data_IF_841669933796
#
_entry.id   IF_841669933796
#
_cell.length_a   1.000
_cell.length_b   1.000
_cell.length_c   1.000
_cell.angle_alpha   90.00
_cell.angle_beta   90.00
_cell.angle_gamma   90.00
#
_symmetry.space_group_name_H-M   'P 1'
#
loop_
_entity.id
_entity.type
_entity.pdbx_description
1 polymer ?
#
# COMPACT_ATOMS: atom_id res chain seq x y z
N UNK A 1 7.85 40.55 3.53
CA UNK A 1 7.62 39.33 4.43
C UNK A 1 8.15 38.05 3.43
N UNK A 2 9.24 37.77 2.86
CA UNK A 2 9.46 37.04 1.74
C UNK A 2 10.77 36.47 2.64
N UNK A 3 11.08 35.12 2.97
CA UNK A 3 12.25 34.31 3.34
C UNK A 3 12.44 32.67 3.00
N UNK A 4 10.95 32.17 3.65
CA UNK A 4 10.89 30.64 4.25
C UNK A 4 10.57 29.76 3.08
N UNK A 5 10.42 30.52 1.83
CA UNK A 5 9.74 29.79 0.48
C UNK A 5 11.00 28.83 -0.61
N UNK A 6 11.83 29.21 -0.63
CA UNK A 6 13.19 28.92 -1.61
C UNK A 6 14.07 28.01 -1.13
N UNK A 7 13.96 27.08 -0.50
CA UNK A 7 14.97 26.38 -0.49
C UNK A 7 14.50 25.21 -0.96
N UNK A 8 15.31 24.78 -1.80
CA UNK A 8 15.03 23.04 -2.65
C UNK A 8 15.42 22.08 -2.15
N UNK A 9 14.65 21.15 -1.51
CA UNK A 9 14.53 20.29 -0.66
C UNK A 9 15.99 19.59 -0.78
N UNK A 10 16.86 19.47 0.24
CA UNK A 10 17.93 18.68 -0.09
C UNK A 10 17.49 17.65 -0.18
N UNK A 11 17.78 17.26 -1.32
CA UNK A 11 17.68 15.67 -2.42
C UNK A 11 18.17 14.49 -1.79
N UNK A 12 18.80 14.88 -0.30
CA UNK A 12 19.30 13.46 1.06
C UNK A 12 17.96 13.43 1.61
N UNK A 13 17.14 14.65 1.82
CA UNK A 13 15.71 14.62 2.97
C UNK A 13 14.79 14.19 2.11
N UNK A 14 14.51 14.14 0.99
CA UNK A 14 13.26 13.03 0.08
C UNK A 14 13.50 11.45 0.07
N UNK A 15 15.11 11.52 -0.36
CA UNK A 15 15.47 10.14 -0.60
C UNK A 15 14.93 9.39 0.78
N UNK A 16 15.18 9.85 1.72
CA UNK A 16 15.37 9.48 3.32
C UNK A 16 13.48 9.62 3.53
N UNK A 17 12.81 10.33 3.01
CA UNK A 17 11.20 10.11 3.49
C UNK A 17 10.68 9.26 2.58
N UNK A 18 11.24 8.95 1.44
CA UNK A 18 10.75 7.98 0.36
C UNK A 18 10.90 6.83 0.68
N UNK A 19 12.24 6.25 1.47
CA UNK A 19 12.46 5.26 1.86
C UNK A 19 11.67 4.85 3.27
N UNK A 20 11.40 6.18 4.39
CA UNK A 20 11.10 5.62 5.57
C UNK A 20 9.26 5.29 4.53
N UNK A 21 8.12 5.93 3.96
CA UNK A 21 7.64 5.39 3.43
C UNK A 21 7.43 3.73 2.59
N UNK A 22 8.47 3.92 1.85
CA UNK A 22 8.40 2.37 1.52
C UNK A 22 8.61 1.57 2.66
N UNK A 23 9.47 1.38 3.38
CA UNK A 23 9.31 0.98 4.67
C UNK A 23 7.77 0.61 5.55
N UNK A 24 7.45 1.66 5.87
CA UNK A 24 5.78 1.88 6.08
C UNK A 24 5.00 1.27 5.57
N UNK A 25 5.21 1.15 4.02
CA UNK A 25 4.12 0.25 3.31
C UNK A 25 4.42 -1.37 3.30
N UNK A 26 5.66 -1.66 3.26
CA UNK A 26 5.75 -2.93 3.54
C UNK A 26 5.45 -3.41 5.24
N UNK A 27 5.63 -2.40 5.99
CA UNK A 27 5.31 -2.95 6.97
C UNK A 27 3.72 -2.80 7.20
N UNK A 28 2.97 -2.34 7.12
CA UNK A 28 1.66 -2.57 6.67
C UNK A 28 0.95 -3.61 6.08
N UNK A 29 2.00 -4.08 5.11
CA UNK A 29 1.59 -5.05 4.27
C UNK A 29 2.14 -6.35 5.21
N UNK A 30 2.74 -6.81 5.56
CA UNK A 30 3.06 -7.81 6.66
C UNK A 30 2.49 -7.94 7.67
N UNK A 31 1.77 -6.37 8.64
CA UNK A 31 0.99 -6.81 9.35
C UNK A 31 -0.40 -7.35 8.65
N UNK A 32 -0.97 -6.60 7.65
CA UNK A 32 -2.08 -7.13 6.70
C UNK A 32 -1.89 -8.58 6.44
N UNK A 33 -1.02 -9.40 6.23
CA UNK A 33 -0.95 -10.80 5.80
C UNK A 33 -1.02 -11.56 7.15
N UNK A 34 -0.12 -10.95 7.90
CA UNK A 34 -0.84 -11.57 9.32
C UNK A 34 -1.42 -11.76 10.19
N UNK A 35 -2.49 -10.41 10.02
CA UNK A 35 -3.90 -10.82 10.47
C UNK A 35 -5.00 -11.49 9.66
N UNK A 36 -4.74 -11.29 8.65
CA UNK A 36 -5.36 -11.84 7.16
C UNK A 36 -5.38 -13.65 7.75
N UNK A 37 -3.96 -14.06 7.88
CA UNK A 37 -3.48 -15.48 7.87
C UNK A 37 -4.16 -16.10 9.29
N UNK A 38 -4.12 -15.29 10.33
CA UNK A 38 -4.76 -15.60 11.81
C UNK A 38 -6.74 -15.73 11.11
N UNK A 39 -7.07 -14.83 10.77
CA UNK A 39 -8.58 -15.19 10.01
C UNK A 39 -8.96 -16.29 9.54
N UNK A 40 -7.83 -16.63 8.97
CA UNK A 40 -8.58 -17.98 8.07
C UNK A 40 -7.98 -18.68 8.68
N UNK A 41 -6.67 -18.77 9.46
CA UNK A 41 -6.68 -20.28 10.41
C UNK A 41 -8.00 -20.49 11.61
N UNK A 42 -8.40 -19.24 12.30
CA UNK A 42 -9.61 -19.40 13.13
C UNK A 42 -11.06 -20.08 11.93
N UNK A 43 -10.97 -19.68 10.93
CA UNK A 43 -12.13 -20.32 10.07
C UNK A 43 -11.87 -21.20 9.49
N UNK A 44 -10.86 -21.81 9.64
CA UNK A 44 -11.10 -23.46 9.12
C UNK A 44 -11.14 -23.85 9.96
N UNK A 45 -10.76 -23.89 12.07
CA UNK A 45 -11.24 -24.39 12.51
C UNK A 45 -12.31 -24.75 13.06
N UNK A 46 -13.09 -23.74 13.00
CA UNK A 46 -14.80 -23.11 13.03
C UNK A 46 -15.69 -24.25 12.21
N UNK A 47 -15.02 -24.99 10.75
CA UNK A 47 -15.50 -25.35 9.54
C UNK A 47 -15.14 -26.55 9.86
N UNK A 48 -14.91 -27.19 11.13
CA UNK A 48 -13.81 -28.55 10.98
C UNK A 48 -15.04 -29.10 12.20
N UNK A 49 -16.44 -28.32 13.04
CA UNK A 49 -17.70 -29.02 13.48
C UNK A 49 -17.72 -28.58 15.03
N UNK A 50 -16.79 -28.00 15.35
CA UNK A 50 -16.95 -27.38 16.48
C UNK A 50 -17.90 -26.22 17.00
N UNK A 51 -19.00 -26.44 18.23
CA UNK A 51 -19.62 -25.17 18.68
C UNK A 51 -18.95 -23.76 18.68
N UNK A 52 -19.70 -22.70 17.74
CA UNK A 52 -18.64 -21.65 17.79
C UNK A 52 -19.16 -20.64 19.57
N UNK A 53 -18.03 -20.24 20.24
CA UNK A 53 -18.56 -19.95 21.46
C UNK A 53 -18.62 -17.99 21.04
N UNK A 54 -19.17 -17.27 21.37
CA UNK A 54 -19.57 -16.06 21.54
C UNK A 54 -18.29 -15.43 21.51
N UNK A 55 -17.02 -15.98 22.35
CA UNK A 55 -16.05 -14.76 22.35
C UNK A 55 -14.93 -15.58 20.60
N UNK A 56 -15.39 -16.91 20.44
CA UNK A 56 -14.53 -16.84 19.01
C UNK A 56 -15.40 -15.60 17.78
N UNK A 57 -16.46 -15.67 17.56
CA UNK A 57 -17.40 -14.64 17.30
C UNK A 57 -16.82 -13.12 17.61
N UNK A 58 -16.58 -12.83 18.62
CA UNK A 58 -15.90 -11.92 19.03
C UNK A 58 -14.49 -11.17 18.23
N UNK A 59 -13.56 -12.59 18.61
CA UNK A 59 -12.17 -12.40 18.13
C UNK A 59 -11.82 -12.05 16.66
N UNK A 60 -13.12 -13.19 15.91
CA UNK A 60 -12.72 -12.73 14.52
C UNK A 60 -13.17 -11.45 13.74
N UNK A 61 -14.48 -11.12 14.42
CA UNK A 61 -14.79 -9.48 14.45
C UNK A 61 -13.42 -8.46 14.68
N UNK A 62 -12.66 -8.83 15.54
CA UNK A 62 -11.75 -7.90 15.66
C UNK A 62 -10.88 -8.12 14.79
N UNK A 63 -10.11 -9.10 14.42
CA UNK A 63 -9.19 -9.59 13.47
C UNK A 63 -9.67 -8.89 12.09
N UNK A 64 -10.84 -9.33 11.62
CA UNK A 64 -11.60 -8.40 10.36
C UNK A 64 -11.50 -7.08 10.70
N UNK A 65 -11.85 -5.94 11.59
CA UNK A 65 -11.71 -4.91 12.02
C UNK A 65 -9.94 -4.61 11.79
N UNK A 66 -9.03 -5.16 12.38
CA UNK A 66 -8.09 -4.84 11.90
C UNK A 66 -7.02 -5.04 10.36
N UNK A 67 -7.55 -5.75 10.20
CA UNK A 67 -7.14 -5.81 9.00
C UNK A 67 -7.67 -5.19 7.76
N UNK A 68 -9.24 -4.36 7.96
CA UNK A 68 -9.75 -3.35 7.37
C UNK A 68 -9.16 -2.17 7.59
N UNK A 69 -8.48 -1.63 8.99
CA UNK A 69 -7.86 -0.73 9.18
C UNK A 69 -6.45 -0.54 8.92
N UNK A 70 -5.82 -1.67 8.50
CA UNK A 70 -4.37 -2.24 8.29
C UNK A 70 -4.34 -1.34 6.53
N UNK A 71 -5.31 -2.49 6.16
CA UNK A 71 -5.47 -2.20 4.37
C UNK A 71 -5.74 -0.65 4.13
N UNK A 72 -6.93 -0.01 4.92
CA UNK A 72 -7.28 1.35 4.86
C UNK A 72 -5.59 2.51 5.10
N UNK A 73 -5.21 2.15 6.46
CA UNK A 73 -3.52 2.42 6.83
C UNK A 73 -2.96 2.46 5.25
N UNK A 74 -2.53 1.40 4.57
CA UNK A 74 -1.57 1.08 3.42
C UNK A 74 -2.34 2.53 2.45
N UNK A 75 -3.15 2.71 1.96
CA UNK A 75 -4.34 3.17 1.11
C UNK A 75 -3.79 4.56 1.40
N UNK A 76 -4.18 5.06 2.36
CA UNK A 76 -3.95 6.77 2.89
C UNK A 76 -2.80 6.95 2.72
N UNK A 77 -1.97 6.03 3.24
CA UNK A 77 -0.87 6.55 3.15
C UNK A 77 0.41 6.73 1.67
N UNK A 78 -0.38 6.05 1.14
CA UNK A 78 -0.10 5.82 -0.62
C UNK A 78 -0.85 7.49 -1.03
N UNK A 79 -1.73 7.57 -1.06
CA UNK A 79 -2.56 8.81 -1.35
C UNK A 79 -2.10 9.96 -1.02
N UNK A 80 -1.67 10.02 0.80
CA UNK A 80 -1.14 11.41 1.21
C UNK A 80 0.13 11.40 0.14
N UNK A 81 1.29 10.38 0.26
CA UNK A 81 2.65 10.72 -0.75
C UNK A 81 1.99 11.13 -1.97
N UNK A 82 1.21 10.50 -2.66
CA UNK A 82 0.53 10.45 -3.72
C UNK A 82 0.47 11.98 -4.23
N UNK A 83 -0.53 12.59 -2.93
CA UNK A 83 -1.36 14.12 -2.98
C UNK A 83 0.44 15.14 -2.67
N UNK A 84 1.69 15.20 -1.81
CA UNK A 84 2.39 15.37 -1.63
C UNK A 84 3.58 15.85 -3.00
N UNK A 85 3.84 14.41 -3.47
CA UNK A 85 4.53 14.93 -4.26
C UNK A 85 4.14 15.14 -6.09
N UNK A 86 2.40 15.20 -6.51
CA UNK A 86 1.55 15.68 -6.90
C UNK A 86 1.83 17.25 -6.57
N UNK A 87 1.85 18.13 -5.62
CA UNK A 87 1.53 19.44 -5.42
C UNK A 87 3.05 19.78 -4.69
N UNK A 88 4.05 18.52 -4.86
CA UNK A 88 5.43 19.36 -4.81
C UNK A 88 5.91 19.74 -5.90
N UNK A 89 5.81 19.10 -7.17
CA UNK A 89 6.21 19.64 -8.04
C UNK A 89 5.04 19.21 -9.24
N UNK A 90 3.95 20.64 -9.43
CA UNK A 90 3.25 20.86 -10.19
C UNK A 90 3.90 21.27 -11.58
N UNK A 91 4.98 21.90 -11.70
CA UNK A 91 5.65 22.32 -13.09
C UNK A 91 6.79 21.30 -13.05
N UNK A 92 6.64 19.99 -12.83
CA UNK A 92 7.70 19.20 -13.54
C UNK A 92 7.14 18.07 -13.40
N UNK A 93 6.16 17.17 -13.79
CA UNK A 93 5.78 16.02 -13.74
C UNK A 93 6.79 14.96 -13.84
N UNK A 94 7.89 15.20 -14.96
CA UNK A 94 9.31 13.95 -14.66
C UNK A 94 9.35 13.71 -13.60
N UNK A 95 9.69 14.84 -12.43
CA UNK A 95 9.51 14.27 -11.47
C UNK A 95 8.91 13.44 -9.86
N UNK A 96 8.32 12.89 -10.61
CA UNK A 96 7.26 12.23 -10.38
C UNK A 96 7.10 10.61 -10.80
N UNK A 97 8.31 10.39 -11.49
CA UNK A 97 8.32 9.07 -12.28
C UNK A 97 9.13 8.36 -11.67
N UNK A 98 10.09 8.46 -10.94
CA UNK A 98 11.15 7.59 -9.98
C UNK A 98 9.85 7.51 -8.52
N UNK A 99 8.93 8.34 -8.12
CA UNK A 99 7.95 7.75 -7.42
C UNK A 99 6.86 6.72 -7.84
N UNK A 100 6.81 6.83 -8.90
CA UNK A 100 5.91 5.93 -9.56
C UNK A 100 6.73 4.45 -9.92
N UNK A 101 7.81 4.57 -10.94
CA UNK A 101 8.32 3.27 -10.72
C UNK A 101 9.15 3.09 -9.02
N UNK A 102 8.81 3.38 -8.60
CA UNK A 102 9.17 2.67 -7.00
C UNK A 102 7.78 2.01 -6.29
N UNK A 103 6.92 2.65 -6.68
CA UNK A 103 5.56 1.92 -6.25
C UNK A 103 5.21 0.51 -6.98
N UNK A 104 5.71 0.85 -8.56
CA UNK A 104 5.18 -0.50 -9.71
C UNK A 104 6.26 -1.78 -8.86
N UNK A 105 7.36 -0.68 -8.55
CA UNK A 105 8.73 -2.16 -8.19
C UNK A 105 7.96 -2.92 -6.60
N UNK A 106 7.05 -2.33 -5.93
CA UNK A 106 6.60 -2.20 -4.97
C UNK A 106 4.99 -3.44 -4.66
N UNK A 107 4.77 -3.12 -5.95
CA UNK A 107 2.94 -3.85 -5.94
C UNK A 107 3.46 -5.19 -6.70
N UNK A 108 4.80 -4.56 -7.62
CA UNK A 108 4.99 -6.09 -8.26
C UNK A 108 5.84 -7.35 -7.49
N UNK A 109 6.19 -6.27 -6.60
CA UNK A 109 7.16 -7.77 -5.08
C UNK A 109 5.81 -7.88 -4.26
N UNK A 110 4.74 -7.01 -4.15
CA UNK A 110 3.48 -8.06 -3.07
C UNK A 110 2.94 -8.54 -4.06
N UNK A 111 2.62 -8.43 -5.45
CA UNK A 111 1.97 -9.44 -6.46
C UNK A 111 3.20 -11.10 -6.78
N UNK A 112 4.16 -10.91 -6.45
CA UNK A 112 5.42 -11.96 -6.56
C UNK A 112 5.37 -12.56 -4.83
N UNK A 113 5.02 -12.02 -4.00
CA UNK A 113 4.80 -12.37 -2.70
C UNK A 113 3.40 -12.80 -2.53
N UNK A 114 2.01 -12.43 -2.99
CA UNK A 114 1.00 -13.30 -3.05
C UNK A 114 0.95 -14.47 -3.84
N UNK A 115 1.33 -14.30 -4.54
CA UNK A 115 1.80 -15.84 -5.94
C UNK A 115 2.22 -16.65 -4.74
N UNK A 116 3.68 -16.36 -4.40
CA UNK A 116 4.36 -17.63 -3.57
C UNK A 116 3.51 -17.80 -2.23
N UNK A 117 2.95 -16.50 -1.66
CA UNK A 117 2.59 -17.00 -0.24
C UNK A 117 1.04 -17.70 -0.45
N UNK A 118 0.56 -17.73 -1.62
CA UNK A 118 -0.66 -18.48 -1.88
C UNK A 118 -0.67 -20.34 -2.01
N UNK A 119 1.07 -20.59 -1.79
CA UNK A 119 1.63 -22.36 -2.27
C UNK A 119 1.93 -22.23 -1.08
N UNK A 120 1.99 -21.55 0.04
CA UNK A 120 2.55 -21.87 1.50
C UNK A 120 1.69 -21.39 2.33
N UNK A 121 0.36 -20.67 2.27
CA UNK A 121 -0.36 -20.29 2.91
C UNK A 121 -2.06 -20.73 2.57
N UNK A 122 -3.16 -21.00 3.05
CA UNK A 122 -4.26 -21.15 3.08
C UNK A 122 -4.98 -20.41 2.25
N UNK A 123 -4.26 -19.07 2.25
CA UNK A 123 -4.84 -17.98 1.20
C UNK A 123 -4.68 -17.60 -0.14
N UNK A 124 -5.76 -17.24 -0.45
CA UNK A 124 -6.00 -16.48 -2.25
C UNK A 124 -4.82 -15.49 -2.62
N UNK A 125 -4.19 -15.84 -3.68
CA UNK A 125 -3.61 -14.68 -4.09
C UNK A 125 -4.51 -13.23 -3.99
N UNK A 126 -5.91 -13.35 -4.66
CA UNK A 126 -7.01 -12.28 -4.18
C UNK A 126 -6.54 -11.60 -2.84
N UNK A 127 -6.52 -12.75 -2.13
CA UNK A 127 -6.86 -11.15 0.02
C UNK A 127 -5.00 -11.09 -0.11
N UNK A 128 -4.02 -12.03 0.06
CA UNK A 128 -2.93 -11.67 -0.07
C UNK A 128 -2.55 -10.27 -1.03
N UNK A 129 -3.03 -10.07 -1.97
CA UNK A 129 -2.75 -9.30 -3.38
C UNK A 129 -4.43 -7.76 -3.18
N UNK A 130 -5.11 -7.85 -2.02
CA UNK A 130 -5.75 -7.17 -1.89
C UNK A 130 -5.39 -5.61 -1.59
N UNK A 131 -4.37 -5.41 -0.37
CA UNK A 131 -4.27 -3.88 -0.22
C UNK A 131 -3.32 -3.07 -1.96
N UNK A 132 -3.17 -3.89 -2.69
CA UNK A 132 -2.66 -2.76 -3.53
C UNK A 132 -3.24 -3.06 -4.46
N UNK A 133 -4.97 -3.62 -4.53
CA UNK A 133 -5.63 -3.23 -5.90
C UNK A 133 -6.04 -1.58 -6.19
N UNK A 134 -6.85 -1.02 -4.52
CA UNK A 134 -7.29 0.17 -4.95
C UNK A 134 -5.70 1.43 -5.29
N UNK A 135 -4.79 0.97 -4.68
CA UNK A 135 -3.47 1.54 -4.97
C UNK A 135 -3.28 1.59 -6.60
N UNK A 136 -3.09 0.49 -6.92
CA UNK A 136 -2.67 0.06 -8.50
C UNK A 136 -3.52 1.20 -9.53
N UNK A 137 -4.70 0.96 -9.62
CA UNK A 137 -5.75 1.68 -10.08
C UNK A 137 -5.27 3.41 -10.04
N UNK A 138 -5.24 4.16 -8.85
CA UNK A 138 -4.45 5.36 -8.79
C UNK A 138 -3.25 5.37 -9.29
N UNK A 139 -2.23 4.64 -9.29
CA UNK A 139 -0.51 4.20 -9.82
C UNK A 139 -0.81 4.45 -11.05
N UNK A 140 -1.96 3.79 -11.71
CA UNK A 140 -2.06 3.72 -13.36
C UNK A 140 -2.28 5.25 -14.03
N UNK A 141 -3.49 5.90 -13.21
CA UNK A 141 -3.76 7.55 -13.30
C UNK A 141 -2.88 7.95 -13.24
N UNK A 142 -1.73 8.23 -11.74
CA UNK A 142 -0.59 9.40 -11.94
C UNK A 142 0.16 8.66 -13.08
N UNK A 143 0.64 7.51 -14.00
CA UNK A 143 1.34 7.73 -15.15
C UNK A 143 0.45 8.21 -16.22
N UNK A 144 -0.63 8.36 -16.50
CA UNK A 144 -1.18 8.06 -17.39
C UNK A 144 -1.41 10.11 -16.69
N UNK A 145 -1.55 10.70 -16.19
CA UNK A 145 -1.27 11.61 -15.67
C UNK A 145 0.51 12.51 -16.02
N UNK A 146 1.26 11.70 -15.46
CA UNK A 146 2.58 12.06 -15.59
C UNK A 146 2.94 12.00 -17.44
N UNK A 147 2.50 10.83 -18.19
CA UNK A 147 2.82 11.13 -19.75
C UNK A 147 1.95 12.13 -20.60
N UNK A 148 1.15 12.69 -19.77
CA UNK A 148 0.25 13.46 -20.37
C UNK A 148 1.15 15.36 -20.33
N UNK A 149 1.39 15.20 -19.21
CA UNK A 149 1.93 16.25 -18.79
C UNK A 149 3.49 16.53 -19.14
N UNK A 150 4.22 15.20 -19.68
CA UNK A 150 5.36 15.23 -20.13
C UNK A 150 5.29 15.52 -22.26
N UNK A 151 3.76 14.98 -22.41
CA UNK A 151 3.91 15.61 -23.70
C UNK A 151 3.25 16.90 -24.30
N UNK A 152 2.70 17.88 -23.44
CA UNK A 152 2.44 19.14 -22.98
C UNK A 152 3.62 20.02 -22.74
N UNK A 153 5.09 19.63 -22.80
CA UNK A 153 5.63 20.35 -22.52
C UNK A 153 6.97 20.09 -23.53
N UNK A 154 7.52 18.81 -24.01
CA UNK A 154 7.62 18.31 -25.15
C UNK A 154 7.57 19.37 -26.61
#
# INVERSE_FOLDING_TARGET
>A
MNVFLNKQPDKRRINVAMLMYLVLMILFYGIYVSLESDRIAQSQQWTSGGSISDQAIESMSQLGRWTSITELLFLILFILVMIIMITRYPRNVGRLLPFALWNVALFVGVGTVSLVGSQVTSMSVGNLAQPIFVPAFLLVALFIYVVWGLMKRG
#
